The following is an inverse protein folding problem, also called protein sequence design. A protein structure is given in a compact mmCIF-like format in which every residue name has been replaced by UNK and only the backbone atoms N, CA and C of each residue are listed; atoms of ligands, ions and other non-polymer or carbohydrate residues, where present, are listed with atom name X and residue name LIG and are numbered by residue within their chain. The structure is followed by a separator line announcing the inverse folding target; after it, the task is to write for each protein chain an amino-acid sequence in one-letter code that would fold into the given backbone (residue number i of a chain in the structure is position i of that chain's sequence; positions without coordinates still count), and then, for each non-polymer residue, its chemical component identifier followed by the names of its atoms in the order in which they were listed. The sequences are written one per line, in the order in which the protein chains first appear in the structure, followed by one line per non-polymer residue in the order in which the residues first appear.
data_IF_581099060423
#
_entry.id   IF_581099060423
#
_cell.length_a   1.000
_cell.length_b   1.000
_cell.length_c   1.000
_cell.angle_alpha   90.00
_cell.angle_beta   90.00
_cell.angle_gamma   90.00
#
_symmetry.space_group_name_H-M   'P 1'
#
loop_
_entity.id
_entity.type
_entity.pdbx_description
1 polymer ?
#
# COMPACT_ATOMS: atom_id res chain seq x y z
N UNK A 1 16.57 15.46 -9.72
CA UNK A 1 16.19 14.39 -10.06
C UNK A 1 14.44 14.92 -10.01
N UNK A 2 13.79 14.78 -10.98
CA UNK A 2 12.54 15.28 -10.85
C UNK A 2 11.48 14.45 -10.15
N UNK A 3 10.58 15.00 -9.42
CA UNK A 3 9.66 14.45 -8.21
C UNK A 3 8.42 13.32 -9.25
N UNK A 4 8.23 11.89 -8.55
CA UNK A 4 8.21 11.27 -9.43
C UNK A 4 6.17 11.41 -9.07
N UNK A 5 6.01 12.73 -8.32
CA UNK A 5 4.30 13.22 -8.16
C UNK A 5 4.49 14.62 -7.60
N UNK A 6 4.60 14.93 -8.53
CA UNK A 6 4.69 16.54 -8.87
C UNK A 6 3.49 17.04 -8.23
N UNK A 7 2.22 16.46 -8.37
CA UNK A 7 1.26 17.17 -7.86
C UNK A 7 0.75 16.85 -6.60
N UNK A 8 1.32 15.61 -5.90
CA UNK A 8 1.55 15.05 -4.79
C UNK A 8 2.16 16.08 -3.14
N UNK A 9 2.81 16.67 -4.04
CA UNK A 9 4.28 16.99 -3.17
C UNK A 9 3.58 17.57 -1.31
N UNK A 10 2.31 18.57 -1.92
CA UNK A 10 1.14 18.54 -0.37
C UNK A 10 1.17 17.38 1.00
N UNK A 11 1.30 16.37 0.39
CA UNK A 11 1.24 14.62 1.12
C UNK A 11 2.82 14.08 1.81
N UNK A 12 3.77 15.47 1.20
CA UNK A 12 4.89 14.81 1.69
C UNK A 12 4.98 14.22 3.10
N UNK A 13 4.10 15.60 3.52
CA UNK A 13 3.84 15.36 5.46
C UNK A 13 3.42 13.81 6.15
N UNK A 14 2.86 13.34 4.75
CA UNK A 14 2.10 12.00 5.26
C UNK A 14 3.14 10.69 4.93
N UNK A 15 3.94 11.51 4.04
CA UNK A 15 5.14 10.24 3.59
C UNK A 15 5.84 10.16 5.07
N UNK A 16 6.50 11.81 5.35
CA UNK A 16 7.68 11.83 6.93
C UNK A 16 6.66 10.88 8.08
N UNK A 17 5.53 10.72 8.00
CA UNK A 17 4.53 10.36 9.25
C UNK A 17 5.37 8.46 9.37
N UNK A 18 4.74 8.28 7.80
CA UNK A 18 4.79 6.83 7.38
C UNK A 18 6.16 6.27 7.67
N UNK A 19 6.91 7.35 7.50
CA UNK A 19 8.70 6.76 7.66
C UNK A 19 8.85 6.78 8.70
N UNK A 20 8.57 7.88 10.04
CA UNK A 20 8.59 7.67 11.77
C UNK A 20 7.93 6.29 11.87
N UNK A 21 6.98 5.85 11.52
CA UNK A 21 6.17 5.08 12.00
C UNK A 21 7.13 3.52 11.52
N UNK A 22 7.56 3.83 10.42
CA UNK A 22 8.89 2.48 9.50
C UNK A 22 9.84 2.50 10.79
N UNK A 23 10.18 3.20 10.93
CA UNK A 23 11.37 3.24 11.98
C UNK A 23 11.09 2.74 13.32
N UNK A 24 9.76 2.92 14.08
CA UNK A 24 9.57 2.01 15.50
C UNK A 24 8.35 0.70 15.14
N UNK A 25 8.33 0.73 13.62
CA UNK A 25 7.90 -0.70 13.37
C UNK A 25 9.15 -2.12 14.09
N UNK A 26 8.38 -3.16 14.24
CA UNK A 26 9.68 -4.45 14.37
C UNK A 26 9.63 -5.37 13.17
N UNK A 27 8.33 -5.42 12.50
CA UNK A 27 8.61 -5.82 11.33
C UNK A 27 7.76 -5.28 10.29
N UNK A 28 8.66 -4.78 9.01
CA UNK A 28 8.25 -4.41 7.60
C UNK A 28 8.49 -5.32 6.58
N UNK A 29 7.20 -5.74 6.02
CA UNK A 29 6.87 -6.30 4.90
C UNK A 29 6.59 -5.74 3.57
N UNK A 30 7.15 -5.95 2.42
CA UNK A 30 7.72 -5.49 1.15
C UNK A 30 6.20 -6.34 0.05
N UNK A 31 5.35 -5.97 -0.63
CA UNK A 31 4.25 -6.61 -1.38
C UNK A 31 4.88 -6.36 -2.43
N UNK A 32 5.09 -7.04 -3.29
CA UNK A 32 5.73 -6.98 -4.63
C UNK A 32 4.75 -7.54 -5.48
N UNK A 33 4.49 -7.35 -6.69
CA UNK A 33 3.88 -8.10 -7.64
C UNK A 33 4.81 -8.51 -8.71
N UNK A 34 5.01 -9.82 -8.82
CA UNK A 34 6.12 -10.47 -9.68
C UNK A 34 5.93 -10.18 -11.32
N UNK A 35 4.31 -10.32 -11.53
CA UNK A 35 4.08 -10.88 -12.71
C UNK A 35 4.11 -9.05 -13.36
N UNK A 36 3.92 -8.36 -12.91
CA UNK A 36 3.84 -6.38 -13.29
C UNK A 36 4.86 -6.38 -14.01
N UNK A 37 4.87 -5.66 -14.88
CA UNK A 37 5.84 -5.14 -16.55
C UNK A 37 6.33 -3.44 -15.45
N UNK A 38 7.66 -3.30 -16.06
CA UNK A 38 8.06 -2.02 -15.52
C UNK A 38 7.60 -0.64 -15.29
N UNK A 39 8.02 -0.35 -14.33
CA UNK A 39 7.46 1.33 -14.07
C UNK A 39 7.59 2.18 -15.13
N UNK A 40 6.53 2.38 -15.50
CA UNK A 40 7.02 3.39 -16.29
C UNK A 40 6.59 3.03 -17.71
N UNK A 41 6.62 1.98 -17.96
CA UNK A 41 6.25 1.05 -19.36
C UNK A 41 4.94 1.37 -20.00
N UNK A 42 4.78 1.51 -21.37
CA UNK A 42 3.40 1.47 -21.64
C UNK A 42 2.40 0.21 -21.72
N UNK A 43 1.69 0.00 -21.00
CA UNK A 43 0.79 -1.48 -21.01
C UNK A 43 0.11 -1.51 -22.40
N UNK A 44 -0.19 -2.56 -22.96
CA UNK A 44 -1.11 -3.10 -23.70
C UNK A 44 -2.81 -2.75 -23.10
N UNK A 45 -4.10 -3.07 -23.85
CA UNK A 45 -4.94 -2.83 -22.99
C UNK A 45 -5.44 -4.35 -22.35
N UNK A 46 -5.05 -5.56 -22.56
CA UNK A 46 -4.69 -6.97 -22.07
C UNK A 46 -4.13 -6.58 -20.64
N UNK A 47 -2.40 -6.35 -21.13
CA UNK A 47 -1.68 -6.60 -19.76
C UNK A 47 -2.34 -5.56 -18.78
N UNK A 48 -2.85 -4.26 -19.51
CA UNK A 48 -3.79 -3.28 -18.06
C UNK A 48 -5.16 -3.80 -17.11
N UNK A 49 -5.90 -5.00 -17.71
CA UNK A 49 -6.70 -5.60 -17.28
C UNK A 49 -6.07 -6.59 -16.92
N UNK A 50 -5.19 -7.10 -16.99
CA UNK A 50 -3.97 -8.32 -16.39
C UNK A 50 -3.61 -7.78 -14.84
N UNK A 51 -3.07 -6.45 -15.05
CA UNK A 51 -2.54 -5.51 -13.46
C UNK A 51 -3.51 -5.18 -12.54
N UNK A 52 -4.75 -5.21 -13.59
CA UNK A 52 -5.88 -4.36 -12.19
C UNK A 52 -6.19 -5.93 -11.36
N UNK A 53 -6.20 -7.10 -12.31
CA UNK A 53 -6.57 -8.15 -11.49
C UNK A 53 -5.67 -8.27 -10.67
N UNK A 54 -4.34 -8.44 -11.07
CA UNK A 54 -3.10 -9.19 -10.28
C UNK A 54 -3.30 -8.04 -8.42
N UNK A 55 -3.83 -7.01 -9.13
CA UNK A 55 -3.70 -5.95 -8.03
C UNK A 55 -4.82 -5.91 -6.85
N UNK A 56 -6.05 -6.17 -7.49
CA UNK A 56 -6.83 -6.85 -6.39
C UNK A 56 -6.84 -8.33 -6.02
N UNK A 57 -6.41 -8.97 -5.93
CA UNK A 57 -5.97 -10.43 -5.79
C UNK A 57 -4.70 -9.70 -4.80
N UNK A 58 -4.20 -9.05 -4.88
CA UNK A 58 -2.53 -8.72 -3.76
C UNK A 58 -3.86 -8.05 -2.93
N UNK A 59 -4.27 -6.67 -3.07
CA UNK A 59 -4.57 -6.46 -2.01
C UNK A 59 -5.55 -7.31 -1.62
N UNK A 60 -6.23 -7.96 -1.60
CA UNK A 60 -7.43 -8.86 -0.91
C UNK A 60 -6.43 -9.94 0.03
N UNK A 61 -4.98 -10.19 -0.16
CA UNK A 61 -4.35 -10.78 0.35
C UNK A 61 -3.78 -10.26 1.50
N UNK A 62 -3.55 -8.98 0.97
CA UNK A 62 -2.74 -7.79 2.37
C UNK A 62 -4.02 -7.84 3.21
N UNK A 63 -5.35 -7.47 2.46
CA UNK A 63 -6.48 -7.42 3.69
C UNK A 63 -6.38 -8.23 4.35
N UNK A 64 -6.51 -9.51 4.24
CA UNK A 64 -6.57 -10.90 5.19
C UNK A 64 -4.86 -10.90 5.85
N UNK A 65 -3.95 -10.43 5.47
CA UNK A 65 -2.63 -10.67 6.52
C UNK A 65 -2.95 -9.36 7.57
N UNK A 66 -4.14 -8.16 7.44
CA UNK A 66 -4.23 -7.19 8.15
C UNK A 66 -4.89 -7.96 9.33
N UNK A 67 -6.18 -8.21 8.79
CA UNK A 67 -7.39 -8.85 9.31
C UNK A 67 -6.60 -9.91 10.56
N UNK A 68 -6.22 -10.34 10.35
CA UNK A 68 -4.84 -12.01 11.10
C UNK A 68 -4.00 -11.14 11.89
N UNK A 69 -3.62 -10.31 11.42
CA UNK A 69 -2.54 -9.54 12.29
C UNK A 69 -3.16 -9.18 13.83
N UNK A 70 -4.23 -8.20 13.42
CA UNK A 70 -5.71 -7.73 14.47
C UNK A 70 -6.16 -8.52 15.34
N UNK A 71 -6.56 -9.72 14.85
CA UNK A 71 -6.67 -11.31 15.61
C UNK A 71 -5.90 -11.98 16.23
N UNK A 72 -4.66 -11.52 16.25
CA UNK A 72 -3.19 -11.87 16.78
C UNK A 72 -3.74 -10.73 18.00
N UNK A 73 -3.94 -9.54 18.14
CA UNK A 73 -3.84 -8.94 19.08
C UNK A 73 -2.50 -7.70 18.71
N UNK A 74 -2.21 -7.92 17.13
CA UNK A 74 -1.34 -7.08 16.54
C UNK A 74 -1.37 -5.38 16.29
N UNK A 75 -0.39 -4.60 15.95
CA UNK A 75 -0.94 -3.51 15.24
C UNK A 75 -0.87 -3.79 13.51
N UNK A 76 -1.30 -3.19 12.57
CA UNK A 76 -1.20 -2.70 11.08
C UNK A 76 -1.41 -1.74 10.57
N UNK A 77 0.07 -1.46 9.74
CA UNK A 77 -0.70 -0.25 8.67
C UNK A 77 0.12 -0.45 7.30
N UNK A 78 -1.15 -0.26 6.73
CA UNK A 78 -0.78 -0.21 5.34
C UNK A 78 -0.44 1.21 4.88
N UNK A 79 0.69 1.38 3.54
CA UNK A 79 1.36 2.39 3.56
C UNK A 79 1.66 2.05 2.13
N UNK A 80 1.38 3.69 1.31
CA UNK A 80 1.41 3.49 0.03
C UNK A 80 2.05 5.06 -0.39
N UNK A 81 2.19 5.69 0.73
CA UNK A 81 3.62 7.11 0.55
C UNK A 81 4.93 6.21 -0.36
N UNK A 82 5.38 5.21 -0.07
CA UNK A 82 6.24 4.76 -0.61
C UNK A 82 6.26 5.04 -2.09
N UNK A 83 5.42 5.75 -3.03
CA UNK A 83 5.85 6.09 -4.55
C UNK A 83 6.44 7.40 -3.80
N UNK A 84 6.91 8.05 -2.73
CA UNK A 84 7.50 9.18 -3.01
C UNK A 84 8.80 9.12 -3.23
N UNK A 85 9.46 7.59 -2.89
CA UNK A 85 10.67 7.29 -3.01
C UNK A 85 10.96 5.90 -3.79
N UNK A 86 10.10 5.88 -5.21
CA UNK A 86 9.84 4.44 -5.40
C UNK A 86 10.92 3.65 -6.52
N UNK A 87 11.74 5.10 -7.19
CA UNK A 87 12.77 4.70 -7.72
C UNK A 87 14.15 4.32 -6.99
N UNK A 88 14.64 4.77 -5.70
CA UNK A 88 15.45 4.47 -4.60
C UNK A 88 15.10 2.95 -4.18
N UNK A 89 13.98 3.14 -3.28
CA UNK A 89 13.42 1.78 -2.99
C UNK A 89 13.05 0.34 -3.94
N UNK A 90 12.96 0.67 -5.33
CA UNK A 90 12.88 -0.60 -6.61
C UNK A 90 14.58 -0.76 -5.91
N UNK A 91 15.40 0.44 -6.29
CA UNK A 91 17.23 -0.52 -6.90
C UNK A 91 17.49 -0.56 -5.59
N UNK A 92 17.11 -0.55 -4.22
CA UNK A 92 17.65 -0.81 -3.05
C UNK A 92 16.63 -2.39 -2.65
N UNK A 93 15.59 -2.70 -2.96
CA UNK A 93 15.33 -3.76 -2.60
C UNK A 93 15.79 -4.89 -3.75
N UNK A 94 16.25 -4.51 -5.15
CA UNK A 94 16.48 -5.11 -5.82
C UNK A 94 15.92 -7.11 -6.29
N UNK A 95 14.48 -6.75 -6.82
CA UNK A 95 14.11 -7.35 -6.93
C UNK A 95 12.91 -7.41 -8.44
N UNK A 96 12.68 -8.23 -9.18
CA UNK A 96 11.72 -8.06 -10.32
C UNK A 96 10.23 -8.03 -9.82
N UNK A 97 9.60 -7.59 -10.30
CA UNK A 97 8.25 -7.04 -10.19
C UNK A 97 8.36 -5.54 -10.16
N UNK A 98 6.90 -5.26 -9.37
CA UNK A 98 6.97 -3.88 -8.76
C UNK A 98 6.53 -4.05 -7.93
N UNK A 99 6.94 -2.56 -6.57
CA UNK A 99 5.91 -2.84 -5.62
C UNK A 99 5.03 -2.17 -5.52
N UNK A 100 3.97 -3.17 -5.24
CA UNK A 100 2.68 -2.40 -5.18
C UNK A 100 2.47 -1.24 -3.58
N UNK A 101 2.97 -2.14 -2.73
CA UNK A 101 2.89 -1.70 -1.53
C UNK A 101 3.73 -1.99 -0.52
N UNK A 102 3.71 -1.16 0.57
CA UNK A 102 4.48 -2.01 1.85
C UNK A 102 3.21 -1.93 2.91
N UNK A 103 3.77 -2.89 3.57
CA UNK A 103 2.21 -3.04 5.28
C UNK A 103 3.62 -3.21 6.13
N UNK A 104 4.06 -1.69 7.06
CA UNK A 104 4.25 -1.67 8.24
C UNK A 104 3.64 -2.71 9.38
N UNK A 105 3.68 -3.69 9.78
CA UNK A 105 4.09 -4.23 10.57
C UNK A 105 3.63 -5.89 11.04
N UNK A 106 4.56 -6.43 12.38
CA UNK A 106 4.23 -6.93 13.15
C UNK A 106 4.16 -6.23 14.36
N UNK A 107 3.66 -5.91 15.36
CA UNK A 107 3.98 -5.21 16.89
C UNK A 107 3.06 -4.81 17.89
N UNK A 108 3.34 -4.92 19.03
CA UNK A 108 2.04 -4.96 20.01
C UNK A 108 1.73 -3.28 20.06
N UNK A 109 0.14 -3.32 19.15
CA UNK A 109 -0.24 -1.76 20.32
C UNK A 109 -0.12 -1.32 20.97
N UNK A 110 0.47 0.01 20.81
CA UNK A 110 0.75 0.65 21.80
C UNK A 110 -0.06 2.26 21.97
N UNK A 111 -1.07 2.42 20.73
CA UNK A 111 -2.25 2.97 20.72
C UNK A 111 -3.29 2.45 20.28
N UNK A 112 -4.47 2.87 20.56
CA UNK A 112 -6.38 2.22 20.18
C UNK A 112 -7.07 3.45 19.52
N UNK A 113 -6.60 3.96 18.65
CA UNK A 113 -7.25 4.95 18.01
C UNK A 113 -8.75 5.20 17.81
N UNK A 114 -9.62 6.04 18.15
CA UNK A 114 -10.77 5.68 17.57
C UNK A 114 -11.02 5.40 15.98
N UNK A 115 -12.18 4.56 15.89
CA UNK A 115 -12.60 4.23 14.54
C UNK A 115 -12.46 5.80 13.50
N UNK A 116 -11.58 5.92 12.48
CA UNK A 116 -11.90 6.76 11.72
C UNK A 116 -13.03 6.89 10.76
N UNK A 117 -13.61 7.88 10.24
CA UNK A 117 -14.99 8.13 9.44
C UNK A 117 -15.18 7.18 8.57
N UNK A 118 -16.34 6.61 8.18
CA UNK A 118 -16.81 6.15 7.32
C UNK A 118 -17.82 6.71 6.38
N UNK A 119 -18.06 6.53 5.16
CA UNK A 119 -19.37 7.36 4.50
C UNK A 119 -20.36 6.57 4.53
N UNK A 120 -21.93 6.98 5.08
CA UNK A 120 -22.78 6.36 5.02
C UNK A 120 -23.53 5.23 3.98
N UNK A 121 -23.86 4.59 4.95
CA UNK A 121 -24.48 3.15 3.68
C UNK A 121 -25.20 3.65 2.31
N UNK A 122 -26.14 4.18 2.00
CA UNK A 122 -26.73 4.58 1.42
C UNK A 122 -26.19 5.72 0.52
N UNK A 123 -24.96 6.28 0.96
CA UNK A 123 -23.68 6.93 -0.25
C UNK A 123 -23.14 6.37 -1.13
N UNK A 124 -22.91 4.78 -0.51
CA UNK A 124 -21.83 3.94 -1.34
C UNK A 124 -22.92 2.78 -1.99
N UNK A 125 -23.91 2.12 -1.54
CA UNK A 125 -25.00 1.34 -2.23
C UNK A 125 -25.98 1.78 -3.18
N UNK A 126 -25.55 1.12 -4.19
CA UNK A 126 -26.96 1.32 -5.27
C UNK A 126 -27.93 0.21 -5.70
N UNK A 127 -28.96 0.22 -5.60
CA UNK A 127 -29.99 -1.34 -5.48
C UNK A 127 -30.30 -0.65 -6.53
N UNK A 128 -30.35 -2.04 -7.62
CA UNK A 128 -30.98 -2.07 -8.86
C UNK A 128 -32.15 -3.47 -9.01
N UNK A 129 -33.19 -3.33 -9.41
CA UNK A 129 -34.10 -4.19 -9.95
C UNK A 129 -33.76 -4.58 -11.20
#
# INVERSE_FOLDING_TARGET
MQSLLPNYVNYINSAQNSFKIMQEATVLIFVINTLSKEYRKFLSFEEHIAEICDIQAICASIKNMLLTANNLGLGSLWIGDIFFVYPELKHWLNKKGEIIVYIALLGYVDEKPVVRPRKDFDKIVQWRE
#
